data_IF_240883796569
#
_entry.id   IF_240883796569
#
_cell.length_a   1.000
_cell.length_b   1.000
_cell.length_c   1.000
_cell.angle_alpha   90.00
_cell.angle_beta   90.00
_cell.angle_gamma   90.00
#
_symmetry.space_group_name_H-M   'P 1'
#
loop_
_entity.id
_entity.type
_entity.pdbx_description
1 polymer ?
#
# COMPACT_ATOMS: atom_id res chain seq x y z
N UNK A 1 -55.22 40.40 -15.90
CA UNK A 1 -56.07 40.42 -16.56
C UNK A 1 -56.11 40.86 -18.31
N UNK A 2 -56.48 39.82 -19.23
CA UNK A 2 -56.04 39.81 -20.60
C UNK A 2 -54.83 40.51 -20.91
N UNK A 3 -54.03 39.35 -21.58
CA UNK A 3 -54.42 38.46 -22.87
C UNK A 3 -54.94 39.16 -24.06
N UNK A 4 -53.73 39.59 -24.75
CA UNK A 4 -53.96 39.67 -26.33
C UNK A 4 -52.90 39.75 -27.24
N UNK A 5 -53.11 38.51 -27.64
CA UNK A 5 -51.77 37.98 -28.78
C UNK A 5 -52.83 38.10 -29.71
N UNK A 6 -52.08 38.48 -31.63
CA UNK A 6 -52.42 38.23 -32.45
C UNK A 6 -52.22 38.75 -33.52
N UNK A 7 -50.89 38.58 -34.49
CA UNK A 7 -51.05 38.40 -35.52
C UNK A 7 -50.68 39.16 -37.01
N UNK A 8 -50.20 39.83 -37.80
CA UNK A 8 -48.68 38.56 -37.92
C UNK A 8 -48.46 39.41 -39.91
N UNK A 9 -47.73 39.58 -39.77
CA UNK A 9 -46.81 40.10 -41.52
C UNK A 9 -45.65 39.60 -41.95
N UNK A 10 -45.34 38.40 -42.57
CA UNK A 10 -44.67 38.17 -43.36
C UNK A 10 -43.96 39.00 -44.86
N UNK A 11 -42.84 39.65 -44.65
CA UNK A 11 -42.40 39.88 -45.43
C UNK A 11 -40.73 39.35 -46.13
N UNK A 12 -40.78 38.40 -46.94
CA UNK A 12 -39.37 37.48 -47.54
C UNK A 12 -38.22 38.58 -47.76
N UNK A 13 -37.06 39.02 -47.07
CA UNK A 13 -35.92 39.31 -48.15
C UNK A 13 -35.04 38.23 -47.77
N UNK A 14 -34.02 37.77 -48.82
CA UNK A 14 -32.95 37.01 -48.26
C UNK A 14 -31.60 37.13 -48.18
N UNK A 15 -31.00 37.49 -46.81
CA UNK A 15 -30.06 37.99 -46.81
C UNK A 15 -28.63 36.56 -46.70
N UNK A 16 -27.81 36.14 -47.31
CA UNK A 16 -26.86 35.08 -47.44
C UNK A 16 -26.05 35.09 -45.97
N UNK A 17 -25.99 34.00 -45.71
CA UNK A 17 -25.49 33.85 -44.38
C UNK A 17 -24.47 33.06 -44.33
N UNK A 18 -23.22 32.95 -44.21
CA UNK A 18 -22.35 32.11 -45.18
C UNK A 18 -22.47 30.50 -43.49
N UNK A 19 -22.38 29.31 -43.99
CA UNK A 19 -22.74 28.21 -43.24
C UNK A 19 -21.15 28.37 -42.59
N UNK A 20 -21.01 28.75 -40.91
CA UNK A 20 -19.77 28.24 -40.30
C UNK A 20 -19.50 26.31 -39.91
N UNK A 21 -19.31 25.83 -40.48
CA UNK A 21 -19.06 24.51 -40.14
C UNK A 21 -18.27 24.78 -38.66
N UNK A 22 -19.18 24.45 -37.59
CA UNK A 22 -18.58 24.83 -36.33
C UNK A 22 -17.50 23.27 -36.37
N UNK A 23 -16.51 22.40 -37.13
CA UNK A 23 -15.70 21.10 -36.35
C UNK A 23 -15.98 21.30 -34.82
N UNK A 24 -17.30 20.42 -34.47
CA UNK A 24 -17.03 19.71 -32.83
C UNK A 24 -14.98 19.40 -32.57
N UNK A 25 -14.52 19.87 -31.78
CA UNK A 25 -13.35 19.43 -31.19
C UNK A 25 -14.14 17.87 -30.74
N UNK A 26 -13.82 16.68 -31.36
CA UNK A 26 -14.08 15.39 -30.67
C UNK A 26 -13.14 15.30 -29.78
N UNK A 27 -13.95 14.64 -28.72
CA UNK A 27 -13.54 14.17 -27.09
C UNK A 27 -12.72 12.74 -27.21
N UNK A 28 -11.53 13.74 -27.63
CA UNK A 28 -10.43 12.79 -27.10
C UNK A 28 -10.17 12.08 -26.05
N UNK A 29 -10.95 10.94 -25.79
CA UNK A 29 -11.02 10.19 -24.62
C UNK A 29 -9.92 9.74 -24.54
N UNK A 30 -9.15 10.59 -23.59
CA UNK A 30 -7.35 10.30 -23.01
C UNK A 30 -7.55 9.14 -22.70
N UNK A 31 -7.93 7.53 -23.12
CA UNK A 31 -6.94 6.35 -22.95
C UNK A 31 -5.68 5.99 -22.22
N UNK A 32 -5.62 6.99 -20.78
CA UNK A 32 -4.15 7.21 -20.09
C UNK A 32 -3.49 5.73 -20.16
N UNK A 33 -2.80 5.18 -21.14
CA UNK A 33 -1.94 3.76 -20.98
C UNK A 33 -1.23 4.15 -19.69
N UNK A 34 -1.38 3.88 -18.66
CA UNK A 34 -0.40 3.73 -17.20
C UNK A 34 0.62 2.80 -17.29
N UNK A 35 1.58 3.04 -17.10
CA UNK A 35 2.49 1.90 -17.11
C UNK A 35 1.91 0.80 -15.80
N UNK A 36 2.27 0.00 -15.87
CA UNK A 36 2.27 -1.37 -15.31
C UNK A 36 2.62 -0.77 -13.43
N UNK A 37 3.92 0.38 -13.11
CA UNK A 37 4.37 0.45 -12.22
C UNK A 37 3.18 1.27 -11.28
N UNK A 38 2.72 2.02 -12.04
CA UNK A 38 1.79 3.26 -12.04
C UNK A 38 0.41 2.50 -11.09
N UNK A 39 -0.43 1.79 -12.01
CA UNK A 39 -1.16 0.91 -11.50
C UNK A 39 -1.06 0.63 -10.00
N UNK A 40 0.23 -0.13 -10.26
CA UNK A 40 0.31 -1.26 -9.23
C UNK A 40 0.70 -0.21 -7.61
N UNK A 41 0.72 0.94 -7.99
CA UNK A 41 1.05 2.48 -7.04
C UNK A 41 0.04 2.68 -6.70
N UNK A 42 -1.21 3.11 -7.46
CA UNK A 42 -2.32 3.38 -7.11
C UNK A 42 -3.09 2.39 -6.42
N UNK A 43 -3.03 1.34 -6.73
CA UNK A 43 -3.53 0.13 -5.99
C UNK A 43 -3.15 0.02 -4.45
N UNK A 44 -1.91 0.31 -4.51
CA UNK A 44 -1.34 0.31 -3.37
C UNK A 44 -1.84 1.49 -2.15
N UNK A 45 -1.98 2.92 -2.89
CA UNK A 45 -2.36 3.73 -1.94
C UNK A 45 -3.57 4.01 -1.68
N UNK A 46 -4.81 3.21 -2.92
CA UNK A 46 -6.35 2.78 -2.59
C UNK A 46 -6.03 1.80 -1.46
N UNK A 47 -5.30 0.68 -1.34
CA UNK A 47 -5.56 -0.18 -0.06
C UNK A 47 -5.20 0.69 1.56
N UNK A 48 -3.65 1.19 1.09
CA UNK A 48 -3.57 2.27 2.50
C UNK A 48 -4.00 3.08 2.85
N UNK A 49 -4.66 4.07 1.75
CA UNK A 49 -6.06 4.76 2.16
C UNK A 49 -7.62 4.00 2.81
N UNK A 50 -7.68 2.84 2.73
CA UNK A 50 -9.04 1.89 2.77
C UNK A 50 -8.42 1.57 4.59
N UNK A 51 -7.36 1.53 4.33
CA UNK A 51 -6.76 0.85 6.01
C UNK A 51 -6.67 2.15 6.83
N UNK A 52 -6.75 3.28 6.65
CA UNK A 52 -6.03 4.28 7.35
C UNK A 52 -4.54 4.01 8.31
N UNK A 53 -3.82 3.51 6.86
CA UNK A 53 -2.20 3.04 7.15
C UNK A 53 -1.95 4.38 6.21
N UNK A 54 -0.53 4.82 6.65
CA UNK A 54 0.64 5.39 5.92
C UNK A 54 2.02 4.89 5.65
N UNK A 55 1.80 4.38 4.46
CA UNK A 55 2.96 3.66 3.89
C UNK A 55 4.26 4.81 3.99
N UNK A 56 5.24 4.42 4.55
CA UNK A 56 6.13 4.97 4.47
C UNK A 56 7.93 4.70 3.81
N UNK A 57 8.45 3.76 4.08
CA UNK A 57 9.01 3.06 2.67
C UNK A 57 9.04 1.36 2.98
N UNK A 58 9.32 1.23 1.74
CA UNK A 58 8.94 -0.89 1.45
C UNK A 58 10.29 -0.94 0.73
N UNK A 59 10.62 -1.88 0.41
CA UNK A 59 11.07 -2.17 -0.86
C UNK A 59 10.13 -4.03 -1.26
N UNK A 60 9.44 -4.43 -0.44
CA UNK A 60 8.77 -5.56 -0.30
C UNK A 60 7.61 -5.22 -1.78
N UNK A 61 7.55 -6.54 -2.39
CA UNK A 61 6.57 -7.27 -3.47
C UNK A 61 5.42 -6.28 -3.14
N UNK A 62 4.38 -5.97 -3.68
CA UNK A 62 3.26 -5.26 -3.82
C UNK A 62 2.32 -6.48 -2.58
N UNK A 63 2.42 -7.83 -3.26
CA UNK A 63 1.48 -8.61 -2.77
C UNK A 63 1.83 -8.54 -0.47
N UNK A 64 3.29 -8.52 -0.46
CA UNK A 64 3.65 -8.79 0.89
C UNK A 64 3.60 -7.32 1.97
N UNK A 65 3.11 -6.18 1.12
CA UNK A 65 3.17 -5.14 1.58
C UNK A 65 1.34 -5.07 1.71
N UNK A 66 0.67 -4.99 1.07
CA UNK A 66 -0.41 -5.67 1.24
C UNK A 66 -1.40 -6.57 2.08
N UNK A 67 -0.44 -7.41 2.25
CA UNK A 67 -0.86 -8.59 3.60
C UNK A 67 -0.34 -7.87 5.04
N UNK A 68 1.09 -7.30 4.80
CA UNK A 68 1.58 -6.69 6.48
C UNK A 68 0.33 -5.59 6.59
N UNK A 69 0.08 -4.69 5.64
CA UNK A 69 -1.04 -3.99 6.17
C UNK A 69 -2.62 -3.98 6.17
N UNK A 70 -3.09 -5.05 5.96
CA UNK A 70 -4.17 -5.76 5.99
C UNK A 70 -4.08 -6.52 7.47
N UNK A 71 -3.10 -7.56 7.83
CA UNK A 71 -2.77 -7.93 8.89
C UNK A 71 -2.76 -7.26 10.41
N UNK A 72 -2.02 -5.93 10.20
CA UNK A 72 -1.79 -5.28 11.03
C UNK A 72 -3.07 -4.08 11.33
N UNK A 73 -3.75 -3.89 10.60
CA UNK A 73 -5.00 -3.58 10.94
C UNK A 73 -6.40 -4.37 11.28
N UNK A 74 -6.32 -5.71 10.72
CA UNK A 74 -7.14 -6.31 11.27
C UNK A 74 -6.78 -6.49 13.09
N UNK A 75 -5.52 -7.12 12.77
CA UNK A 75 -5.17 -7.27 14.91
C UNK A 75 -5.35 -5.69 15.71
N UNK A 76 -5.12 -5.15 14.89
CA UNK A 76 -5.66 -3.75 15.67
C UNK A 76 -6.88 -3.39 16.38
N UNK A 77 -7.99 -3.80 15.12
CA UNK A 77 -9.71 -3.66 14.80
C UNK A 77 -9.66 -4.78 16.30
N UNK A 78 -9.33 -6.08 16.05
CA UNK A 78 -9.78 -7.71 17.49
C UNK A 78 -9.60 -7.15 18.47
N UNK A 79 -8.98 -5.78 19.19
CA UNK A 79 -9.02 -5.46 20.48
C UNK A 79 -10.25 -4.99 21.10
N UNK A 80 -11.05 -5.27 22.17
CA UNK A 80 -11.89 -5.39 22.52
C UNK A 80 -12.68 -4.10 23.52
N UNK A 81 -12.81 -3.32 22.17
CA UNK A 81 -13.42 -1.87 22.40
C UNK A 81 -14.69 -1.69 23.54
N UNK A 82 -14.64 -1.81 24.67
CA UNK A 82 -15.80 -1.32 25.63
C UNK A 82 -15.51 0.24 25.24
N UNK A 83 -17.23 0.91 24.69
CA UNK A 83 -17.33 2.59 24.81
C UNK A 83 -17.14 3.74 25.37
N UNK A 84 -16.12 3.26 26.42
CA UNK A 84 -15.48 4.58 27.54
C UNK A 84 -14.19 4.33 27.00
N UNK A 85 -13.15 3.11 26.85
CA UNK A 85 -11.55 3.96 26.07
C UNK A 85 -11.62 2.78 25.33
N UNK A 86 -10.77 3.42 24.07
CA UNK A 86 -10.19 2.32 23.70
C UNK A 86 -9.20 1.56 24.36
N UNK A 87 -8.96 0.40 24.46
CA UNK A 87 -7.63 -0.45 25.45
C UNK A 87 -6.87 0.17 24.51
N UNK A 88 -5.63 0.38 24.97
CA UNK A 88 -4.21 0.65 24.47
C UNK A 88 -3.38 -0.27 23.94
N UNK A 89 -3.33 -1.19 22.56
CA UNK A 89 -3.34 -2.47 21.67
C UNK A 89 -1.90 -2.84 22.41
N UNK A 90 -1.76 -4.09 23.01
CA UNK A 90 -0.54 -4.88 23.32
C UNK A 90 0.55 -4.61 22.08
N UNK A 91 1.14 -4.06 22.10
CA UNK A 91 2.14 -3.66 20.70
C UNK A 91 3.23 -4.78 20.41
N UNK A 92 3.90 -5.85 21.78
CA UNK A 92 4.42 -7.02 21.83
C UNK A 92 3.77 -7.54 21.00
N UNK A 93 2.49 -8.07 20.85
CA UNK A 93 1.36 -9.37 20.73
C UNK A 93 1.41 -8.95 19.53
N UNK A 94 1.28 -7.55 18.94
CA UNK A 94 1.19 -7.25 17.02
C UNK A 94 3.09 -7.89 16.67
N UNK A 95 3.45 -7.04 17.41
CA UNK A 95 5.01 -7.65 16.74
C UNK A 95 5.20 -9.05 16.73
N UNK A 96 5.14 -9.50 17.45
CA UNK A 96 5.36 -10.87 17.49
C UNK A 96 4.19 -11.90 16.66
N UNK A 97 2.90 -11.22 16.60
CA UNK A 97 2.20 -12.01 15.34
C UNK A 97 2.60 -11.74 14.04
N UNK A 98 3.19 -10.50 13.82
CA UNK A 98 3.40 -9.90 12.28
C UNK A 98 4.65 -10.64 12.20
N UNK A 99 5.61 -11.29 13.06
CA UNK A 99 6.54 -12.12 12.76
C UNK A 99 6.70 -13.17 12.78
N UNK A 100 5.81 -14.03 13.25
CA UNK A 100 5.44 -14.89 13.10
C UNK A 100 4.36 -15.36 12.03
N UNK A 101 3.69 -14.19 11.74
CA UNK A 101 2.79 -14.42 10.51
C UNK A 101 3.71 -14.95 8.91
N UNK A 102 4.63 -13.68 9.13
CA UNK A 102 5.83 -13.67 7.69
C UNK A 102 6.91 -14.98 7.75
N UNK A 103 7.35 -14.99 9.37
CA UNK A 103 7.99 -16.31 9.31
C UNK A 103 7.41 -17.21 8.46
N UNK A 104 5.87 -17.52 8.84
CA UNK A 104 5.52 -18.65 8.44
C UNK A 104 5.18 -18.66 6.59
N UNK A 105 4.79 -17.43 6.14
CA UNK A 105 4.36 -17.28 4.87
C UNK A 105 5.61 -17.22 4.13
N UNK A 106 6.77 -16.89 4.30
CA UNK A 106 7.99 -16.03 3.58
C UNK A 106 9.41 -16.74 4.19
N UNK A 107 9.28 -17.66 4.99
CA UNK A 107 10.68 -18.37 5.75
C UNK A 107 10.85 -17.50 6.57
N UNK A 108 11.79 -17.98 8.01
CA UNK A 108 12.91 -16.95 8.48
C UNK A 108 14.01 -16.35 8.02
N UNK A 109 14.29 -15.54 8.74
CA UNK A 109 14.28 -15.08 9.83
C UNK A 109 13.74 -13.31 9.61
N UNK A 110 12.48 -12.92 10.13
CA UNK A 110 11.79 -12.18 9.85
C UNK A 110 11.85 -11.13 11.18
N UNK A 111 11.70 -10.15 11.47
CA UNK A 111 11.57 -8.93 12.84
C UNK A 111 10.73 -8.64 12.22
N UNK A 112 10.31 -7.60 13.91
CA UNK A 112 9.14 -6.56 13.67
C UNK A 112 9.29 -6.19 15.21
N UNK A 113 9.28 -4.39 14.59
CA UNK A 113 9.32 -3.51 15.49
C UNK A 113 8.03 -2.80 15.83
N UNK A 114 7.29 -2.50 16.54
CA UNK A 114 6.56 -1.66 16.66
C UNK A 114 6.54 -1.08 17.99
N UNK A 115 5.94 0.39 17.91
CA UNK A 115 6.23 1.34 19.27
C UNK A 115 5.55 2.81 18.58
N UNK A 116 5.41 4.06 19.75
CA UNK A 116 4.73 5.19 19.02
C UNK A 116 6.54 6.06 18.30
N UNK A 117 7.35 5.51 19.49
CA UNK A 117 8.47 6.37 18.38
C UNK A 117 9.69 5.41 18.52
N UNK A 118 10.39 5.24 18.03
CA UNK A 118 12.12 4.91 17.92
C UNK A 118 12.86 4.72 16.27
N UNK A 119 14.51 5.10 16.95
CA UNK A 119 15.04 5.25 15.27
C UNK A 119 15.33 3.55 15.24
N UNK A 120 15.75 3.45 14.01
CA UNK A 120 16.59 2.01 13.33
C UNK A 120 17.15 2.66 12.57
N UNK A 121 18.73 1.48 12.38
CA UNK A 121 19.59 1.61 11.23
C UNK A 121 19.59 -0.19 11.06
N UNK A 122 18.96 -0.83 10.23
CA UNK A 122 18.97 -2.18 10.02
C UNK A 122 19.33 -2.43 8.72
N UNK A 123 19.89 -3.29 8.39
CA UNK A 123 20.65 -4.29 7.77
C UNK A 123 19.54 -5.51 7.31
N UNK A 124 18.86 -5.54 6.03
CA UNK A 124 17.80 -6.55 6.07
C UNK A 124 18.02 -7.27 4.10
N UNK A 125 17.43 -8.15 4.32
CA UNK A 125 17.24 -8.84 2.72
C UNK A 125 16.77 -8.03 1.88
N UNK A 126 17.04 -7.97 0.11
CA UNK A 126 16.47 -6.89 -0.57
C UNK A 126 14.92 -8.25 -0.76
N UNK A 127 13.91 -6.81 -0.97
CA UNK A 127 12.62 -7.14 -1.06
C UNK A 127 12.04 -7.84 0.36
N UNK A 128 12.56 -7.34 1.05
CA UNK A 128 12.09 -7.77 2.84
C UNK A 128 11.68 -7.01 3.47
N UNK A 129 11.69 -5.22 3.27
CA UNK A 129 11.74 -4.54 4.23
C UNK A 129 10.17 -3.22 3.90
N UNK A 130 9.81 -3.20 5.01
CA UNK A 130 8.16 -2.46 4.97
C UNK A 130 8.69 -1.68 6.42
N UNK A 131 8.16 -0.12 6.24
CA UNK A 131 8.13 0.83 7.23
C UNK A 131 6.52 1.47 7.14
N UNK A 132 5.55 0.90 8.18
CA UNK A 132 4.58 1.94 7.87
C UNK A 132 4.05 2.37 9.12
N UNK A 133 2.91 3.34 9.14
CA UNK A 133 2.15 3.71 10.81
C UNK A 133 0.51 3.13 10.48
N UNK A 134 0.31 3.31 11.44
CA UNK A 134 -1.19 3.39 11.60
C UNK A 134 -1.60 4.13 13.04
N UNK A 135 -1.95 5.16 12.67
CA UNK A 135 -2.79 6.46 13.51
C UNK A 135 -1.41 7.02 14.30
N UNK A 136 -1.28 6.60 15.38
CA UNK A 136 0.29 6.85 15.79
C UNK A 136 1.08 5.80 16.38
N UNK A 137 1.20 4.63 16.60
CA UNK A 137 1.71 3.34 16.14
C UNK A 137 2.71 3.29 14.26
N UNK A 138 3.87 3.04 15.06
CA UNK A 138 4.66 3.07 13.67
C UNK A 138 4.84 1.18 13.90
N UNK A 139 5.38 0.87 12.60
CA UNK A 139 5.80 -0.78 12.70
C UNK A 139 6.71 -0.49 11.27
N UNK A 140 7.83 -1.55 11.89
CA UNK A 140 9.14 -1.74 10.90
C UNK A 140 8.98 -3.33 11.06
N UNK A 141 8.67 -3.82 9.93
CA UNK A 141 8.78 -5.08 9.69
C UNK A 141 10.07 -5.69 8.42
N UNK A 142 11.06 -6.09 8.56
CA UNK A 142 12.00 -6.26 7.67
C UNK A 142 12.50 -8.40 7.94
N UNK A 143 13.41 -8.78 6.79
CA UNK A 143 13.71 -10.07 6.82
C UNK A 143 15.51 -10.23 6.88
N UNK A 144 15.77 -10.61 7.59
CA UNK A 144 17.48 -10.87 7.04
C UNK A 144 18.02 -12.01 6.84
N UNK A 145 19.01 -12.21 6.07
CA UNK A 145 19.76 -13.26 6.06
C UNK A 145 20.32 -13.92 7.12
N UNK A 146 20.01 -15.51 7.23
CA UNK A 146 20.31 -16.56 8.23
C UNK A 146 21.53 -17.32 7.61
N UNK A 147 22.66 -17.62 7.93
CA UNK A 147 23.95 -18.76 7.24
C UNK A 147 23.43 -19.71 8.59
N UNK A 148 23.09 -21.12 8.30
CA UNK A 148 23.20 -21.98 9.14
C UNK A 148 24.86 -22.42 9.37
N UNK A 149 25.20 -22.46 10.25
CA UNK A 149 26.30 -22.98 10.35
C UNK A 149 26.38 -24.51 11.18
N UNK A 150 26.44 -25.01 9.97
CA UNK A 150 26.50 -26.21 10.71
C UNK A 150 27.93 -27.16 10.64
N UNK A 151 28.21 -27.47 11.65
CA UNK A 151 29.66 -27.90 11.60
C UNK A 151 30.28 -28.72 11.55
N UNK A 152 31.37 -29.13 10.37
CA UNK A 152 32.02 -29.82 9.75
C UNK A 152 32.90 -30.72 11.12
N UNK A 153 32.42 -31.70 10.82
CA UNK A 153 33.47 -32.91 11.72
C UNK A 153 34.93 -32.83 11.87
N UNK A 154 35.94 -32.92 12.61
CA UNK A 154 36.71 -32.23 12.98
C UNK A 154 37.35 -33.23 12.55
N UNK A 155 38.92 -32.20 11.45
CA UNK A 155 40.17 -33.45 10.64
C UNK A 155 40.83 -34.01 11.41
N UNK A 156 40.48 -35.35 11.13
CA UNK A 156 41.16 -36.49 11.21
C UNK A 156 42.97 -36.14 11.30
N UNK A 157 43.45 -35.92 11.95
CA UNK A 157 44.54 -36.00 11.92
C UNK A 157 45.37 -37.27 12.31
N UNK A 158 45.96 -37.72 11.11
CA UNK A 158 46.92 -38.91 10.97
C UNK A 158 48.08 -38.56 11.72
N UNK A 159 48.29 -39.55 12.82
CA UNK A 159 49.64 -39.82 13.34
C UNK A 159 50.57 -40.36 12.27
N UNK A 160 51.44 -39.88 11.82
CA UNK A 160 52.43 -40.11 10.71
C UNK A 160 53.43 -40.33 11.81
N UNK A 161 53.53 -41.57 12.39
CA UNK A 161 54.90 -42.06 13.23
C UNK A 161 55.97 -42.09 12.11
N UNK A 162 56.95 -41.80 12.55
CA UNK A 162 58.63 -42.12 12.10
C UNK A 162 59.52 -41.42 13.07
#
# INVERSE_FOLDING_TARGET
MASRRYTEEEADSKQHHPTVQISQPEATVMTQDRSPAEEVRIKLAAIALSLNVRLRSSDMPVDRQERALRYARSFLDKSPSSAASKPRPNLTLLARALKKEFDSAYGVAWHCVVGKSFGSFVTHSPGGFIYFSIDSLFILLFKTEVQLVTELEPSSQSVDTL
#
